data_IF_962121969258
#
_entry.id   IF_962121969258
#
_cell.length_a   1.000
_cell.length_b   1.000
_cell.length_c   1.000
_cell.angle_alpha   90.00
_cell.angle_beta   90.00
_cell.angle_gamma   90.00
#
_symmetry.space_group_name_H-M   'P 1'
#
loop_
_entity.id
_entity.type
_entity.pdbx_description
1 polymer ?
#
# COMPACT_ATOMS: atom_id res chain seq x y z
N UNK A 1 -9.03 12.71 7.93
CA UNK A 1 -8.63 11.06 7.44
C UNK A 1 -7.25 11.27 8.31
N UNK A 2 -6.21 11.83 7.54
CA UNK A 2 -4.78 12.05 8.16
C UNK A 2 -4.65 11.91 9.78
N UNK A 3 -5.01 13.50 10.21
CA UNK A 3 -4.96 13.81 11.70
C UNK A 3 -5.83 12.50 12.63
N UNK A 4 -7.17 12.15 11.73
CA UNK A 4 -7.80 11.16 12.75
C UNK A 4 -6.61 9.66 12.95
N UNK A 5 -6.23 9.21 11.46
CA UNK A 5 -5.25 8.13 11.61
C UNK A 5 -4.08 8.39 12.75
N UNK A 6 -3.59 9.26 12.87
CA UNK A 6 -2.08 9.97 13.82
C UNK A 6 -2.65 9.74 15.37
N UNK A 7 -4.17 10.29 15.58
CA UNK A 7 -4.53 9.60 16.79
C UNK A 7 -5.26 8.28 17.67
N UNK A 8 -4.75 7.31 16.63
CA UNK A 8 -4.88 5.97 16.90
C UNK A 8 -6.56 5.46 16.49
N UNK A 9 -6.90 6.49 15.83
CA UNK A 9 -8.09 5.54 14.92
C UNK A 9 -7.87 4.99 13.62
N UNK A 10 -8.31 3.85 13.52
CA UNK A 10 -7.70 3.16 12.13
C UNK A 10 -9.08 3.66 11.10
N UNK A 11 -8.35 4.12 10.00
CA UNK A 11 -8.60 5.06 9.33
C UNK A 11 -8.54 4.13 7.80
N UNK A 12 -9.44 3.86 7.00
CA UNK A 12 -9.39 3.35 5.94
C UNK A 12 -10.40 4.45 4.90
N UNK A 13 -9.25 5.12 3.72
CA UNK A 13 -9.60 6.11 2.70
C UNK A 13 -9.49 5.59 1.37
N UNK A 14 -10.07 6.91 0.16
CA UNK A 14 -10.13 5.91 -0.76
C UNK A 14 -9.48 7.49 -1.76
N UNK A 15 -8.38 6.86 -2.40
CA UNK A 15 -7.91 8.52 -3.19
C UNK A 15 -7.55 7.65 -5.04
N UNK A 16 -7.53 8.90 -6.19
CA UNK A 16 -7.52 8.27 -7.03
C UNK A 16 -5.76 8.95 -7.40
N UNK A 17 -5.25 7.38 -7.76
CA UNK A 17 -3.95 7.49 -7.97
C UNK A 17 -3.28 6.55 -9.05
N UNK A 18 -2.26 6.33 -9.46
CA UNK A 18 -1.74 5.73 -10.41
C UNK A 18 -1.13 4.42 -10.05
N UNK A 19 -0.26 4.44 -8.69
CA UNK A 19 0.28 3.47 -8.25
C UNK A 19 0.39 3.78 -6.56
N UNK A 20 0.80 2.59 -6.19
CA UNK A 20 0.96 2.93 -4.34
C UNK A 20 1.64 3.74 -4.22
N UNK A 21 3.25 4.10 -4.33
CA UNK A 21 4.01 5.30 -4.26
C UNK A 21 3.52 6.75 -4.47
N UNK A 22 2.79 6.65 -6.03
CA UNK A 22 2.06 8.06 -6.71
C UNK A 22 1.01 8.80 -5.52
N UNK A 23 0.17 7.41 -4.60
CA UNK A 23 -0.49 7.85 -3.53
C UNK A 23 -0.38 8.26 -2.41
N UNK A 24 1.07 8.41 -2.14
CA UNK A 24 1.81 9.65 -1.16
C UNK A 24 1.81 11.34 -1.70
N UNK A 25 2.04 10.76 -2.87
CA UNK A 25 2.48 12.34 -3.11
C UNK A 25 1.32 13.24 -3.51
N UNK A 26 0.13 12.33 -3.85
CA UNK A 26 -0.76 12.33 -4.32
C UNK A 26 -1.92 13.13 -2.68
N UNK A 27 -1.37 12.32 -1.59
CA UNK A 27 -2.01 13.25 -0.58
C UNK A 27 -1.21 14.09 -0.13
N UNK A 28 -0.03 14.37 -0.23
CA UNK A 28 0.81 15.54 -0.17
C UNK A 28 0.69 16.69 -0.93
N UNK A 29 -0.17 16.29 -1.72
CA UNK A 29 -0.40 17.47 -2.75
C UNK A 29 -1.97 17.96 -2.08
N UNK A 30 -2.85 17.00 -1.76
CA UNK A 30 -4.15 17.20 -1.04
C UNK A 30 -4.21 18.06 0.50
N UNK A 31 -2.90 17.40 1.26
CA UNK A 31 -3.02 18.17 2.60
C UNK A 31 -2.02 19.63 2.51
N UNK A 32 -1.19 19.98 1.21
CA UNK A 32 -0.95 21.43 1.03
C UNK A 32 -1.67 22.14 0.66
N UNK A 33 -2.91 22.02 0.05
CA UNK A 33 -3.86 22.67 -0.52
C UNK A 33 -5.01 23.29 0.90
N UNK A 34 -4.75 22.51 2.26
CA UNK A 34 -5.16 22.55 3.72
C UNK A 34 -4.50 23.55 4.39
N UNK A 35 -3.35 23.01 4.88
CA UNK A 35 -2.05 22.99 5.72
C UNK A 35 -1.16 23.72 5.04
N UNK A 36 -0.49 24.93 5.54
CA UNK A 36 0.78 25.45 4.77
C UNK A 36 2.13 25.02 5.40
N UNK A 37 2.28 23.28 5.36
CA UNK A 37 3.58 23.02 5.80
C UNK A 37 4.91 22.70 4.82
N UNK A 38 5.57 22.33 5.39
CA UNK A 38 6.79 22.15 4.65
C UNK A 38 5.83 20.25 3.51
N UNK A 39 6.43 20.27 2.55
CA UNK A 39 6.01 19.19 1.57
C UNK A 39 6.96 17.67 2.23
N UNK A 40 8.34 17.84 2.63
CA UNK A 40 8.94 16.62 3.28
C UNK A 40 8.15 16.30 4.51
N UNK A 41 7.47 17.88 5.74
CA UNK A 41 6.65 17.17 6.87
C UNK A 41 5.59 16.82 6.32
N UNK A 42 4.52 17.39 5.38
CA UNK A 42 3.42 16.38 5.36
C UNK A 42 3.33 15.10 4.35
N UNK A 43 4.62 15.20 3.80
CA UNK A 43 5.21 13.25 3.38
C UNK A 43 5.51 12.42 4.79
N UNK A 44 5.67 12.77 5.38
CA UNK A 44 5.95 11.88 6.80
C UNK A 44 4.52 11.79 7.89
N UNK A 45 3.55 12.83 7.84
CA UNK A 45 2.04 12.58 8.62
C UNK A 45 2.10 12.06 7.63
N UNK A 46 1.81 11.74 6.54
CA UNK A 46 0.64 10.89 5.88
C UNK A 46 1.13 9.60 5.60
N UNK A 47 2.60 9.29 5.32
CA UNK A 47 3.73 7.78 5.56
C UNK A 47 3.07 7.61 6.46
N UNK A 48 3.15 7.96 7.98
CA UNK A 48 3.05 7.53 9.51
C UNK A 48 1.59 7.15 9.68
N UNK A 49 0.49 7.76 8.85
CA UNK A 49 -0.53 7.48 9.04
C UNK A 49 -1.30 6.40 7.69
N UNK A 50 -0.93 6.04 6.89
CA UNK A 50 -1.06 5.49 6.07
C UNK A 50 -0.09 4.37 5.43
N UNK A 51 0.51 3.30 6.30
CA UNK A 51 1.72 2.51 6.21
C UNK A 51 1.29 1.63 5.19
N UNK A 52 -0.06 1.38 4.75
CA UNK A 52 -0.17 0.41 3.92
C UNK A 52 -0.84 1.19 2.65
N UNK A 53 -0.74 0.33 1.28
CA UNK A 53 -1.44 1.51 1.04
C UNK A 53 -1.67 -0.36 -0.55
N UNK A 54 -3.48 -0.37 -1.22
CA UNK A 54 -3.55 -1.34 -2.15
C UNK A 54 -4.05 -0.55 -3.15
N UNK A 55 -3.15 -0.91 -4.30
CA UNK A 55 -3.91 -0.31 -5.80
C UNK A 55 -4.74 -0.96 -6.76
N UNK A 56 -5.60 -0.86 -6.82
CA UNK A 56 -6.29 -1.15 -7.53
C UNK A 56 -6.51 -0.56 -9.52
N UNK A 57 -6.40 -1.18 -10.40
CA UNK A 57 -6.81 -1.24 -11.67
C UNK A 57 -7.95 -1.48 -12.81
N UNK A 58 -8.12 -1.18 -13.84
CA UNK A 58 -9.01 -1.41 -14.60
C UNK A 58 -7.90 -1.66 -16.01
N UNK A 59 -7.52 -2.94 -16.46
CA UNK A 59 -7.09 -3.61 -16.96
C UNK A 59 -7.96 -3.06 -18.12
N UNK A 60 -7.09 -3.26 -19.82
CA UNK A 60 -7.98 -2.88 -20.65
C UNK A 60 -8.60 -3.86 -21.40
N UNK A 61 -8.53 -5.13 -20.88
CA UNK A 61 -9.55 -6.40 -20.96
C UNK A 61 -11.29 -6.05 -20.16
N UNK A 62 -11.17 -5.03 -19.76
CA UNK A 62 -12.29 -4.19 -18.74
C UNK A 62 -12.23 -4.91 -17.10
N UNK A 63 -11.32 -6.04 -17.37
CA UNK A 63 -11.42 -6.56 -15.98
C UNK A 63 -10.71 -6.01 -14.63
N UNK A 64 -11.17 -5.99 -13.46
CA UNK A 64 -10.36 -5.01 -12.29
C UNK A 64 -9.66 -6.11 -11.54
N UNK A 65 -8.59 -5.70 -11.21
CA UNK A 65 -7.46 -6.24 -10.98
C UNK A 65 -7.06 -5.92 -9.59
N UNK A 66 -6.58 -5.77 -8.55
CA UNK A 66 -5.33 -5.61 -7.45
C UNK A 66 -4.21 -5.99 -8.04
N UNK A 67 -3.47 -4.41 -8.08
CA UNK A 67 -2.12 -4.36 -8.98
C UNK A 67 -1.08 -4.43 -8.04
N UNK A 68 -1.39 -4.31 -6.45
CA UNK A 68 -0.44 -4.36 -6.05
C UNK A 68 -1.09 -3.78 -4.30
N UNK A 69 -0.31 -4.38 -3.55
CA UNK A 69 -0.19 -4.28 -1.81
C UNK A 69 1.05 -4.08 -1.29
N UNK A 70 1.56 -2.61 -1.04
CA UNK A 70 2.48 -1.85 -0.53
C UNK A 70 2.54 -1.41 0.84
N UNK A 71 3.36 -1.79 1.61
CA UNK A 71 3.97 -1.44 2.84
C UNK A 71 4.64 0.10 2.78
N UNK A 72 5.01 1.30 3.70
CA UNK A 72 5.84 2.52 3.87
C UNK A 72 5.91 2.23 4.95
N UNK A 73 7.29 1.73 5.19
CA UNK A 73 8.40 1.28 6.31
C UNK A 73 8.95 2.94 6.83
N UNK A 74 9.10 3.36 7.73
CA UNK A 74 9.53 3.97 8.51
C UNK A 74 10.75 3.71 9.00
N UNK A 75 12.03 4.14 8.05
CA UNK A 75 13.12 3.06 8.74
C UNK A 75 13.96 3.79 9.58
N UNK A 76 15.01 3.51 11.12
CA UNK A 76 15.25 3.98 12.27
C UNK A 76 16.48 5.50 11.55
N UNK A 77 16.85 5.26 10.19
CA UNK A 77 17.64 6.36 9.67
C UNK A 77 16.54 7.85 9.52
N UNK A 78 14.88 7.60 9.28
CA UNK A 78 13.67 8.23 9.10
C UNK A 78 13.64 8.20 7.41
N UNK A 79 14.45 7.42 6.71
CA UNK A 79 13.78 7.33 5.84
C UNK A 79 12.86 6.30 5.31
N UNK A 80 11.90 6.37 3.82
CA UNK A 80 10.64 6.00 4.24
C UNK A 80 11.74 4.86 2.92
N UNK A 81 11.04 3.40 3.29
CA UNK A 81 10.78 2.38 2.63
C UNK A 81 9.71 2.05 2.14
N UNK A 82 9.50 2.10 0.46
CA UNK A 82 8.46 1.13 -0.15
C UNK A 82 8.91 -0.23 -0.16
N UNK A 83 8.06 -1.28 0.34
CA UNK A 83 7.93 -2.79 0.37
C UNK A 83 6.45 -2.99 -0.58
N UNK A 84 6.84 -3.56 -1.57
CA UNK A 84 5.56 -4.33 -1.88
C UNK A 84 5.02 -5.79 -1.51
N UNK A 85 4.42 -6.29 -0.57
CA UNK A 85 3.85 -7.22 -0.10
C UNK A 85 3.17 -8.16 -1.01
N UNK A 86 2.73 -7.92 -1.89
CA UNK A 86 1.73 -8.43 -2.83
C UNK A 86 1.41 -7.57 -3.90
N UNK A 87 1.80 -8.80 -5.15
CA UNK A 87 1.59 -7.83 -6.31
C UNK A 87 1.06 -8.92 -7.46
N UNK A 88 0.54 -8.23 -8.51
CA UNK A 88 0.09 -9.17 -9.90
C UNK A 88 0.62 -8.93 -10.68
N UNK A 89 1.29 -9.92 -11.15
CA UNK A 89 2.01 -9.86 -12.55
C UNK A 89 0.94 -10.76 -13.49
N UNK A 90 1.50 -9.67 -14.78
CA UNK A 90 0.91 -10.27 -15.63
C UNK A 90 1.20 -10.90 -16.82
N UNK A 91 1.07 -12.09 -16.92
CA UNK A 91 2.10 -12.96 -17.48
C UNK A 91 1.35 -13.11 -19.36
N UNK A 92 0.50 -12.65 -19.38
CA UNK A 92 -0.06 -12.51 -20.89
C UNK A 92 -0.66 -11.11 -20.87
N UNK A 93 -0.07 -10.19 -22.13
CA UNK A 93 -1.23 -9.06 -22.59
C UNK A 93 -0.92 -9.08 -24.16
N UNK A 94 -1.86 -9.74 -24.94
CA UNK A 94 -2.30 -9.91 -26.25
C UNK A 94 -3.43 -9.03 -26.76
N UNK A 95 -3.19 -8.71 -28.06
CA UNK A 95 -4.62 -8.58 -28.58
C UNK A 95 -4.76 -9.00 -29.63
N UNK A 96 -5.82 -9.85 -30.07
CA UNK A 96 -6.35 -10.60 -30.90
C UNK A 96 -7.49 -9.67 -31.36
N UNK A 97 -7.65 -9.31 -32.75
CA UNK A 97 -8.46 -8.34 -33.46
C UNK A 97 -8.60 -7.38 -32.26
N UNK A 98 -10.25 -7.17 -31.86
CA UNK A 98 -10.27 -6.22 -31.19
C UNK A 98 -10.32 -6.07 -29.72
N UNK A 99 -9.55 -7.63 -29.32
CA UNK A 99 -9.82 -8.00 -27.69
C UNK A 99 -8.78 -7.58 -26.88
N UNK A 100 -8.60 -7.37 -26.27
CA UNK A 100 -7.26 -8.12 -25.02
C UNK A 100 -7.67 -8.84 -24.37
N UNK A 101 -6.46 -9.56 -24.54
CA UNK A 101 -6.19 -11.11 -23.94
C UNK A 101 -5.51 -10.92 -22.98
N UNK A 102 -5.81 -10.55 -21.54
CA UNK A 102 -4.48 -10.82 -20.15
C UNK A 102 -4.61 -11.32 -19.23
N UNK A 103 -4.13 -12.18 -19.18
CA UNK A 103 -3.80 -12.98 -17.81
C UNK A 103 -2.74 -13.12 -16.86
N UNK A 104 -2.60 -13.05 -15.89
CA UNK A 104 -1.58 -12.78 -14.98
C UNK A 104 -1.80 -13.50 -13.61
N UNK A 105 -0.76 -13.63 -12.44
CA UNK A 105 -1.13 -13.98 -11.07
C UNK A 105 -0.95 -13.29 -9.93
N UNK A 106 -1.20 -13.50 -8.99
CA UNK A 106 -1.13 -12.86 -7.31
C UNK A 106 0.16 -13.30 -7.00
N UNK A 107 1.28 -12.49 -6.94
CA UNK A 107 2.46 -13.37 -5.87
C UNK A 107 2.29 -12.58 -4.14
N UNK A 108 2.74 -13.56 -3.53
CA UNK A 108 3.15 -12.77 -2.24
C UNK A 108 4.69 -12.54 -2.46
N UNK A 109 4.95 -11.15 -2.59
CA UNK A 109 6.48 -10.68 -2.74
C UNK A 109 7.24 -10.28 -1.36
N UNK A 110 6.93 -10.01 -0.47
CA UNK A 110 7.52 -9.50 0.68
C UNK A 110 6.71 -10.49 2.02
N UNK A 111 7.27 -9.94 3.18
CA UNK A 111 6.18 -9.84 4.24
C UNK A 111 6.31 -8.28 4.75
N UNK A 112 5.13 -8.06 5.09
CA UNK A 112 5.43 -7.06 6.36
C UNK A 112 6.56 -6.74 7.41
N UNK A 113 6.86 -5.38 7.58
CA UNK A 113 7.91 -5.17 8.29
C UNK A 113 7.78 -5.64 9.96
N UNK A 114 9.10 -5.63 10.66
CA UNK A 114 9.12 -5.89 12.18
C UNK A 114 8.26 -4.41 12.78
N UNK A 115 8.49 -3.44 12.36
CA UNK A 115 7.52 -2.40 12.79
C UNK A 115 6.45 -2.11 12.80
N UNK A 116 5.44 -2.67 11.65
CA UNK A 116 4.48 -3.13 11.52
C UNK A 116 3.66 -3.82 12.34
N UNK A 117 4.39 -5.61 12.37
CA UNK A 117 3.95 -6.26 13.27
C UNK A 117 3.80 -5.71 14.58
N UNK A 118 4.93 -5.13 15.09
CA UNK A 118 4.70 -4.46 16.41
C UNK A 118 3.67 -3.58 16.81
N UNK A 119 3.21 -2.37 15.71
CA UNK A 119 2.51 -1.67 15.71
C UNK A 119 0.74 -2.44 15.59
N UNK A 120 0.70 -3.60 15.01
CA UNK A 120 -0.30 -4.05 14.86
C UNK A 120 -0.58 -4.85 16.30
N UNK A 121 0.17 -5.63 17.00
CA UNK A 121 0.11 -5.73 18.12
C UNK A 121 0.37 -5.11 19.30
N UNK A 122 0.58 -3.82 19.33
CA UNK A 122 0.52 -2.56 20.08
C UNK A 122 -1.38 -1.92 20.05
N UNK A 123 -1.71 -2.19 18.77
CA UNK A 123 -3.36 -2.05 18.43
C UNK A 123 -4.20 -3.08 19.35
N UNK A 124 -3.67 -4.37 19.10
CA UNK A 124 -4.58 -4.84 19.93
C UNK A 124 -4.73 -6.07 19.58
N UNK A 125 -4.05 -6.71 17.83
CA UNK A 125 -4.54 -7.78 16.87
C UNK A 125 -3.66 -8.86 18.04
N UNK A 126 -3.80 -9.67 18.33
CA UNK A 126 -3.83 -11.36 18.96
C UNK A 126 -2.36 -11.91 17.88
N UNK A 127 -1.68 -12.42 18.69
CA UNK A 127 -0.72 -12.98 17.97
C UNK A 127 -0.89 -13.84 16.83
N UNK A 128 -2.05 -14.98 17.28
CA UNK A 128 -2.57 -15.77 16.20
C UNK A 128 -2.88 -15.65 14.87
N UNK A 129 -3.74 -14.32 14.98
CA UNK A 129 -3.88 -13.63 13.68
C UNK A 129 -3.14 -13.06 13.03
N UNK A 130 -1.73 -12.78 13.99
CA UNK A 130 -0.60 -11.67 13.23
C UNK A 130 0.19 -13.25 12.68
N UNK A 131 0.40 -14.11 13.42
CA UNK A 131 1.32 -15.36 12.69
C UNK A 131 0.48 -15.80 11.38
N UNK A 132 -0.90 -15.77 11.44
CA UNK A 132 -2.20 -16.80 9.98
C UNK A 132 -1.30 -15.37 9.02
N UNK A 133 -1.14 -13.87 9.17
CA UNK A 133 -1.12 -13.47 8.00
C UNK A 133 -0.05 -13.24 7.51
N UNK A 134 1.25 -13.41 8.87
CA UNK A 134 2.89 -13.34 8.18
C UNK A 134 3.20 -14.51 7.51
N UNK A 135 2.27 -15.52 8.12
CA UNK A 135 2.36 -17.14 8.02
C UNK A 135 2.08 -17.69 6.69
N UNK A 136 1.92 -16.88 6.00
CA UNK A 136 0.96 -17.34 4.32
C UNK A 136 2.33 -17.50 3.26
N UNK A 137 3.66 -16.93 3.88
CA UNK A 137 4.38 -16.67 2.69
C UNK A 137 5.52 -18.03 3.10
N UNK A 138 5.12 -19.06 2.48
CA UNK A 138 6.24 -20.31 2.11
C UNK A 138 7.69 -19.22 1.62
N UNK A 139 8.79 -20.32 1.86
CA UNK A 139 10.34 -20.44 1.78
C UNK A 139 9.47 -20.39 0.20
N UNK A 140 10.35 -19.74 -0.55
CA UNK A 140 11.33 -19.59 -1.77
C UNK A 140 13.02 -19.69 -1.49
#
# INVERSE_FOLDING_TARGET
AQESARTGHTVLTTIHSNSCEATYSRMRTLCKRKYDMDDEVLMDLVTEAFPIVVFTKQLENKKRRLMEIMECEITRDGKRHFNSLFRYEITENRVEGDKFIINGTHQKVSGISESLKKRFLENGMPKEVLNRITGGGGKA
#
